data_IF_123602193130
#
_entry.id   IF_123602193130
#
_cell.length_a   1.000
_cell.length_b   1.000
_cell.length_c   1.000
_cell.angle_alpha   90.00
_cell.angle_beta   90.00
_cell.angle_gamma   90.00
#
_symmetry.space_group_name_H-M   'P 1'
#
loop_
_entity.id
_entity.type
_entity.pdbx_description
1 polymer ?
#
# COMPACT_ATOMS: atom_id res chain seq x y z
N UNK A 1 13.61 -10.84 -15.18
CA UNK A 1 12.01 -11.76 -14.73
C UNK A 1 11.00 -10.50 -14.75
N UNK A 2 10.03 -10.37 -15.86
CA UNK A 2 9.10 -9.11 -15.94
C UNK A 2 8.44 -9.36 -14.16
N UNK A 3 8.17 -8.68 -13.96
CA UNK A 3 6.88 -8.44 -13.03
C UNK A 3 6.11 -8.25 -13.35
N UNK A 4 4.69 -9.18 -13.37
CA UNK A 4 3.25 -9.23 -14.11
C UNK A 4 2.83 -7.64 -13.13
N UNK A 5 2.09 -7.25 -14.13
CA UNK A 5 1.45 -6.02 -13.65
C UNK A 5 0.39 -6.41 -12.68
N UNK A 6 0.28 -6.15 -11.38
CA UNK A 6 -0.50 -6.38 -10.26
C UNK A 6 -2.06 -6.01 -10.90
N UNK A 7 -2.61 -7.41 -11.20
CA UNK A 7 -3.75 -7.75 -11.96
C UNK A 7 -4.87 -7.47 -11.06
N UNK A 8 -5.27 -6.08 -10.55
CA UNK A 8 -6.78 -5.66 -10.10
C UNK A 8 -7.25 -5.85 -9.57
N UNK A 9 -7.86 -7.45 -9.19
CA UNK A 9 -8.67 -8.15 -9.00
C UNK A 9 -9.82 -7.43 -8.36
N UNK A 10 -11.35 -7.57 -8.35
CA UNK A 10 -12.53 -7.22 -7.79
C UNK A 10 -12.68 -7.67 -6.44
N UNK A 11 -13.25 -6.31 -5.52
CA UNK A 11 -13.21 -6.73 -4.18
C UNK A 11 -13.93 -7.70 -3.76
N UNK A 12 -13.06 -8.41 -2.38
CA UNK A 12 -13.76 -8.83 -1.12
C UNK A 12 -13.59 -7.76 -0.19
N UNK A 13 -12.74 -6.37 -0.43
CA UNK A 13 -12.25 -5.24 0.65
C UNK A 13 -13.16 -4.26 1.16
N UNK A 14 -13.93 -4.33 -0.18
CA UNK A 14 -15.02 -2.80 -0.09
C UNK A 14 -15.89 -2.84 1.41
N UNK A 15 -15.03 -2.11 2.22
CA UNK A 15 -15.97 -2.15 3.63
C UNK A 15 -15.49 -2.90 4.54
N UNK A 16 -14.18 -3.28 4.46
CA UNK A 16 -13.44 -4.08 5.51
C UNK A 16 -12.49 -3.16 6.75
N UNK A 17 -12.54 -3.45 8.12
CA UNK A 17 -12.09 -2.40 8.70
C UNK A 17 -11.92 -3.37 9.65
N UNK A 18 -10.40 -2.33 9.78
CA UNK A 18 -9.77 -3.94 10.93
C UNK A 18 -10.57 -4.31 12.46
N UNK A 19 -11.03 -5.53 12.65
CA UNK A 19 -12.20 -6.12 13.44
C UNK A 19 -11.47 -6.39 15.00
N UNK A 20 -9.77 -6.28 15.06
CA UNK A 20 -9.28 -6.72 16.11
C UNK A 20 -7.99 -5.57 16.47
N UNK A 21 -7.37 -5.75 18.11
CA UNK A 21 -6.83 -5.00 18.72
C UNK A 21 -5.38 -6.14 18.75
N UNK A 22 -4.54 -5.90 18.14
CA UNK A 22 -3.05 -6.79 19.25
C UNK A 22 -1.77 -6.22 19.97
N UNK A 23 -2.08 -6.62 20.87
CA UNK A 23 -0.53 -6.77 21.53
C UNK A 23 0.94 -6.75 20.93
N UNK A 24 1.29 -5.55 20.89
CA UNK A 24 2.57 -5.34 20.03
C UNK A 24 3.84 -6.68 20.95
N UNK A 25 3.85 -6.82 21.81
CA UNK A 25 4.71 -8.04 22.68
C UNK A 25 3.99 -9.14 22.47
N UNK A 26 2.93 -9.47 21.86
CA UNK A 26 2.39 -10.76 21.73
C UNK A 26 2.81 -11.48 20.37
N UNK A 27 2.21 -10.07 19.03
CA UNK A 27 2.42 -10.95 17.70
C UNK A 27 4.22 -10.29 17.17
N UNK A 28 4.99 -9.51 17.70
CA UNK A 28 6.36 -9.01 17.29
C UNK A 28 7.33 -9.39 17.99
N UNK A 29 7.18 -10.05 19.51
CA UNK A 29 8.29 -9.81 20.63
C UNK A 29 8.79 -8.61 21.23
N UNK A 30 8.48 -7.76 20.76
CA UNK A 30 8.87 -6.19 21.19
C UNK A 30 8.55 -5.95 22.86
N UNK A 31 8.77 -5.80 23.45
CA UNK A 31 8.45 -4.67 24.91
C UNK A 31 8.06 -4.01 24.57
N UNK A 32 6.52 -3.81 24.42
CA UNK A 32 6.05 -2.71 24.26
C UNK A 32 4.11 -2.66 24.48
N UNK A 33 3.94 -1.64 25.51
CA UNK A 33 2.31 -1.94 25.90
C UNK A 33 1.75 -1.35 24.53
N UNK A 34 2.20 -0.79 23.59
CA UNK A 34 1.46 -0.72 22.34
C UNK A 34 0.30 -1.71 21.83
N UNK A 35 -0.82 -1.19 21.30
CA UNK A 35 -2.09 -2.17 20.67
C UNK A 35 -1.95 -1.87 19.62
N UNK A 36 -2.48 -1.89 18.46
CA UNK A 36 -2.56 -1.81 17.09
C UNK A 36 -3.68 -2.68 16.52
N UNK A 37 -4.30 -1.89 15.49
CA UNK A 37 -5.29 -2.33 14.98
C UNK A 37 -5.11 -3.78 14.48
N UNK A 38 -5.73 -4.58 13.45
CA UNK A 38 -5.51 -5.68 12.84
C UNK A 38 -6.92 -6.82 12.29
N UNK A 39 -6.46 -7.54 11.28
CA UNK A 39 -7.69 -7.93 10.62
C UNK A 39 -7.63 -9.23 11.35
N UNK A 40 -9.11 -9.82 11.81
CA UNK A 40 -9.03 -11.39 12.02
C UNK A 40 -9.04 -12.74 11.11
N UNK A 41 -9.52 -11.72 9.54
CA UNK A 41 -9.30 -12.63 8.40
C UNK A 41 -7.93 -12.09 7.66
N UNK A 42 -7.58 -12.91 6.76
CA UNK A 42 -6.70 -12.74 5.69
C UNK A 42 -7.26 -12.42 4.24
N UNK A 43 -6.77 -11.58 3.34
CA UNK A 43 -7.63 -10.69 2.24
C UNK A 43 -5.89 -11.28 1.38
N UNK A 44 -6.33 -11.48 0.10
CA UNK A 44 -5.37 -11.97 -1.25
C UNK A 44 -4.03 -10.95 -1.13
N UNK A 45 -4.47 -9.75 -0.63
CA UNK A 45 -3.38 -9.05 -0.95
C UNK A 45 -2.12 -8.53 0.36
N UNK A 46 -2.38 -9.34 1.41
CA UNK A 46 -1.18 -9.70 2.84
C UNK A 46 -0.74 -10.54 2.30
N UNK A 47 0.75 -9.94 2.58
CA UNK A 47 1.82 -10.68 2.16
C UNK A 47 2.20 -12.02 3.18
N UNK A 48 2.81 -13.01 2.37
CA UNK A 48 2.96 -13.88 3.32
C UNK A 48 3.90 -13.60 4.63
N UNK A 49 3.77 -14.94 5.67
CA UNK A 49 4.56 -14.45 6.41
C UNK A 49 5.89 -15.55 6.52
N UNK A 50 6.86 -14.80 6.65
CA UNK A 50 8.33 -15.39 6.95
C UNK A 50 8.27 -15.78 8.37
N UNK A 51 8.08 -16.96 8.44
CA UNK A 51 8.63 -17.27 10.45
C UNK A 51 9.56 -16.96 10.76
N UNK A 52 10.92 -17.03 9.96
CA UNK A 52 12.34 -16.89 10.11
C UNK A 52 12.45 -15.36 10.09
N UNK A 53 11.58 -14.34 9.85
CA UNK A 53 12.06 -12.83 10.14
C UNK A 53 12.08 -12.54 11.54
N UNK A 54 13.28 -11.66 11.43
CA UNK A 54 13.32 -10.51 12.68
C UNK A 54 13.32 -9.38 12.29
N UNK A 55 12.34 -9.37 13.12
CA UNK A 55 12.28 -7.45 13.29
C UNK A 55 13.13 -6.42 14.46
N UNK A 56 13.47 -5.69 13.52
CA UNK A 56 14.22 -4.41 14.43
C UNK A 56 13.02 -3.94 15.15
N UNK A 57 13.20 -3.33 16.66
CA UNK A 57 12.39 -3.29 17.45
C UNK A 57 11.91 -1.54 17.13
N UNK A 58 12.52 -0.79 16.96
CA UNK A 58 12.85 0.67 16.18
C UNK A 58 11.85 0.83 15.14
N UNK A 59 12.16 0.51 14.03
CA UNK A 59 11.52 0.47 13.05
C UNK A 59 10.30 -0.34 12.95
N UNK A 60 10.20 -1.36 13.37
CA UNK A 60 9.00 -2.05 13.95
C UNK A 60 8.11 -1.12 14.35
N UNK A 61 8.14 -0.13 15.64
CA UNK A 61 7.61 0.37 16.76
C UNK A 61 7.12 1.82 15.75
N UNK A 62 7.91 2.44 14.76
CA UNK A 62 7.58 3.13 13.71
C UNK A 62 6.60 3.04 12.90
N UNK A 63 6.76 1.90 11.96
CA UNK A 63 5.84 1.27 11.53
C UNK A 63 4.34 1.36 12.08
N UNK A 64 4.13 0.42 13.06
CA UNK A 64 2.98 0.29 13.41
C UNK A 64 2.29 1.65 14.06
N UNK A 65 2.97 2.51 14.43
CA UNK A 65 2.53 3.66 14.56
C UNK A 65 1.50 4.34 13.74
N UNK A 66 2.43 4.29 12.10
CA UNK A 66 1.66 4.04 10.95
C UNK A 66 0.53 3.82 10.62
N UNK A 67 0.23 2.62 11.14
CA UNK A 67 -0.90 1.56 11.52
C UNK A 67 -1.76 2.44 12.23
N UNK A 68 -1.25 2.26 13.06
CA UNK A 68 -2.16 2.80 14.55
C UNK A 68 -2.77 4.26 14.02
N UNK A 69 -1.86 5.41 13.90
CA UNK A 69 -2.30 6.28 13.09
C UNK A 69 -2.66 6.72 12.06
N UNK A 70 -2.70 6.34 11.54
CA UNK A 70 -2.82 6.42 9.71
C UNK A 70 -1.82 7.60 9.52
N UNK A 71 -0.29 7.36 10.05
CA UNK A 71 0.36 8.46 9.80
C UNK A 71 1.41 8.28 8.75
N UNK A 72 1.69 8.57 8.06
CA UNK A 72 2.63 8.77 6.92
C UNK A 72 3.97 8.24 7.30
N UNK A 73 4.68 6.92 7.08
CA UNK A 73 5.89 6.61 7.74
C UNK A 73 7.40 6.93 6.54
N UNK A 74 7.93 7.19 6.74
CA UNK A 74 9.27 7.15 5.88
C UNK A 74 10.41 6.19 6.10
N UNK A 75 10.83 5.09 5.28
CA UNK A 75 11.92 4.14 6.12
C UNK A 75 13.05 4.44 5.36
N UNK A 76 14.24 4.56 6.02
CA UNK A 76 15.92 5.09 5.44
C UNK A 76 16.72 4.32 5.90
N UNK A 77 17.65 3.51 5.01
CA UNK A 77 18.08 2.83 5.16
C UNK A 77 18.87 2.48 3.84
N UNK A 78 20.57 1.66 3.91
CA UNK A 78 21.13 1.55 2.57
C UNK A 78 20.06 0.27 1.64
N UNK A 79 20.77 0.31 0.29
CA UNK A 79 20.22 -0.83 -0.70
C UNK A 79 20.65 -2.12 0.06
N UNK A 80 19.69 -2.99 -0.19
CA UNK A 80 19.44 -4.29 0.48
C UNK A 80 19.67 -4.87 1.75
N UNK A 81 18.92 -3.84 2.79
CA UNK A 81 19.07 -3.57 4.30
C UNK A 81 17.02 -4.38 4.46
N UNK A 82 16.78 -4.76 3.63
CA UNK A 82 15.27 -5.66 3.90
C UNK A 82 14.28 -4.38 4.25
N UNK A 83 14.26 -2.90 3.74
CA UNK A 83 12.79 -2.11 4.19
C UNK A 83 11.81 -2.51 3.83
N UNK A 84 11.39 -2.95 2.33
CA UNK A 84 10.21 -2.95 1.62
C UNK A 84 9.84 -4.36 2.65
N UNK A 85 11.30 -5.14 2.78
CA UNK A 85 10.44 -6.60 3.17
C UNK A 85 10.12 -6.35 4.68
N UNK A 86 10.44 -5.54 5.64
CA UNK A 86 9.98 -4.88 6.92
C UNK A 86 8.92 -4.72 7.04
N UNK A 87 8.30 -3.62 6.20
CA UNK A 87 7.05 -3.37 6.33
C UNK A 87 6.19 -4.20 5.66
N UNK A 88 6.57 -5.24 4.69
CA UNK A 88 5.23 -6.44 4.04
C UNK A 88 5.15 -7.09 5.23
N UNK A 89 6.56 -7.66 6.12
CA UNK A 89 6.58 -8.65 7.54
C UNK A 89 5.53 -8.17 8.58
N UNK A 90 5.78 -6.89 8.99
CA UNK A 90 4.70 -6.19 9.49
C UNK A 90 3.18 -6.13 9.08
N UNK A 91 3.03 -6.10 8.00
CA UNK A 91 1.35 -6.00 7.11
C UNK A 91 0.53 -7.87 7.15
N UNK A 92 1.90 -8.36 7.20
CA UNK A 92 1.58 -9.78 6.88
C UNK A 92 0.99 -10.53 8.72
N UNK A 93 1.54 -9.90 9.51
CA UNK A 93 1.60 -10.17 11.07
C UNK A 93 0.34 -9.68 11.49
N UNK A 94 -0.04 -8.44 10.98
CA UNK A 94 -1.78 -7.78 11.05
C UNK A 94 -2.44 -8.26 10.24
N UNK A 95 -2.17 -9.48 9.30
CA UNK A 95 -3.29 -9.61 8.49
C UNK A 95 -4.07 -8.22 7.74
N UNK A 96 -2.89 -7.32 7.28
CA UNK A 96 -3.03 -6.02 6.46
C UNK A 96 -2.84 -6.23 4.73
N UNK A 97 -4.16 -5.61 4.25
CA UNK A 97 -3.44 -5.49 2.60
C UNK A 97 -2.52 -4.64 2.38
N UNK A 98 -1.34 -5.10 1.62
CA UNK A 98 -0.20 -4.78 1.57
C UNK A 98 -0.34 -4.40 0.04
N UNK A 99 -0.07 -3.33 -0.59
CA UNK A 99 0.43 -3.14 -1.97
C UNK A 99 1.64 -2.09 -1.99
N UNK A 100 2.10 -2.75 -3.19
CA UNK A 100 3.92 -2.20 -3.26
C UNK A 100 4.27 -0.93 -4.96
N UNK A 101 4.09 -0.14 -4.88
CA UNK A 101 4.41 0.54 -5.85
C UNK A 101 6.34 0.50 -6.23
N UNK A 102 6.63 0.45 -7.08
CA UNK A 102 8.13 0.92 -6.79
C UNK A 102 8.50 1.93 -8.00
N UNK A 103 8.96 3.26 -7.74
CA UNK A 103 8.73 3.94 -8.19
C UNK A 103 9.86 4.68 -9.23
N UNK A 104 10.18 3.47 -10.19
CA UNK A 104 11.46 3.57 -10.88
C UNK A 104 10.98 4.03 -12.17
N UNK A 105 11.79 3.93 -13.36
CA UNK A 105 11.44 4.23 -14.49
C UNK A 105 10.27 4.23 -15.82
N UNK A 106 9.58 3.09 -15.75
CA UNK A 106 8.33 2.09 -15.42
C UNK A 106 6.98 2.71 -15.13
N UNK A 107 6.84 3.10 -13.76
CA UNK A 107 5.40 3.47 -13.36
C UNK A 107 5.40 5.33 -13.99
N UNK A 108 4.40 5.69 -14.48
CA UNK A 108 3.69 6.60 -15.04
C UNK A 108 2.47 7.15 -13.96
N UNK A 109 2.79 8.40 -14.30
CA UNK A 109 1.10 9.12 -13.80
C UNK A 109 -0.49 8.41 -13.92
N UNK A 110 -0.14 7.55 -15.39
CA UNK A 110 -1.38 7.07 -15.71
C UNK A 110 -1.53 5.41 -14.87
N UNK A 111 -0.59 5.02 -14.90
CA UNK A 111 -0.47 3.64 -13.82
C UNK A 111 -1.12 3.90 -12.30
N UNK A 112 -0.74 5.16 -12.02
CA UNK A 112 -1.24 5.33 -10.74
C UNK A 112 -2.66 6.01 -10.60
N UNK A 113 -2.68 6.99 -11.39
CA UNK A 113 -4.28 7.40 -11.27
C UNK A 113 -5.00 7.00 -12.21
N UNK A 114 -4.76 6.15 -13.62
CA UNK A 114 -6.28 5.96 -13.81
C UNK A 114 -6.27 6.45 -15.92
N UNK A 115 -6.55 5.62 -16.77
CA UNK A 115 -6.75 6.10 -18.07
C UNK A 115 -8.42 5.77 -18.43
N UNK A 116 -8.98 7.18 -19.24
CA UNK A 116 -10.14 6.37 -20.07
C UNK A 116 -9.66 5.12 -20.78
N UNK A 117 -10.02 4.44 -21.35
CA UNK A 117 -9.84 2.57 -22.16
C UNK A 117 -11.31 2.46 -22.41
N UNK A 118 -10.90 2.00 -24.18
CA UNK A 118 -12.16 1.49 -24.91
C UNK A 118 -12.00 -0.18 -24.76
N UNK A 119 -13.24 -0.18 -23.99
CA UNK A 119 -13.54 -1.97 -23.64
C UNK A 119 -14.75 -2.23 -24.78
N UNK A 120 -15.03 -3.63 -24.63
CA UNK A 120 -16.07 -4.31 -25.42
C UNK A 120 -16.83 -4.93 -24.63
N UNK A 121 -18.02 -4.17 -24.55
CA UNK A 121 -18.99 -5.03 -23.08
C UNK A 121 -20.16 -5.15 -24.15
N UNK A 122 -20.55 -6.31 -23.88
CA UNK A 122 -21.55 -7.31 -25.07
C UNK A 122 -21.64 -6.82 -26.23
N UNK A 123 -20.27 -7.31 -27.22
CA UNK A 123 -19.67 -6.74 -28.41
C UNK A 123 -20.15 -5.05 -28.80
N UNK A 124 -20.06 -4.35 -28.08
CA UNK A 124 -19.89 -2.72 -28.43
C UNK A 124 -18.42 -2.47 -27.79
N UNK A 125 -18.58 -1.03 -28.23
CA UNK A 125 -17.02 -0.19 -28.14
C UNK A 125 -17.41 0.51 -26.74
N UNK A 126 -17.42 0.46 -25.51
CA UNK A 126 -17.47 1.43 -24.56
C UNK A 126 -16.15 2.22 -23.95
N UNK A 127 -16.33 3.69 -23.36
CA UNK A 127 -15.53 4.16 -23.30
C UNK A 127 -15.66 3.98 -21.70
N UNK A 128 -14.60 3.46 -20.46
CA UNK A 128 -14.63 3.46 -19.62
C UNK A 128 -13.36 3.11 -18.92
N UNK A 129 -13.86 4.23 -18.04
CA UNK A 129 -12.55 4.97 -16.62
C UNK A 129 -11.64 3.71 -16.31
N UNK A 130 -10.55 3.01 -16.46
CA UNK A 130 -10.17 2.53 -15.71
C UNK A 130 -9.05 3.25 -14.58
N UNK A 131 -9.30 2.62 -13.26
CA UNK A 131 -8.55 3.26 -12.30
C UNK A 131 -7.25 2.67 -11.97
N UNK A 132 -6.56 3.56 -12.04
CA UNK A 132 -5.27 3.47 -10.93
C UNK A 132 -4.83 2.64 -9.73
N UNK A 133 -3.77 2.57 -9.08
CA UNK A 133 -3.84 2.19 -7.72
C UNK A 133 -4.06 2.72 -6.81
N UNK A 134 -4.02 4.15 -7.10
CA UNK A 134 -4.29 5.42 -5.90
C UNK A 134 -5.60 5.59 -5.45
N UNK A 135 -6.33 5.40 -7.06
CA UNK A 135 -8.42 4.97 -6.38
C UNK A 135 -8.44 4.19 -5.88
N UNK A 136 -7.95 3.16 -6.11
CA UNK A 136 -8.20 1.43 -5.31
C UNK A 136 -7.72 1.85 -3.96
N UNK A 137 -6.20 1.85 -4.07
CA UNK A 137 -5.67 1.90 -2.51
C UNK A 137 -6.50 2.86 -1.78
N UNK A 138 -7.12 3.93 -2.03
CA UNK A 138 -7.35 5.29 -1.02
C UNK A 138 -8.81 4.58 -0.58
N UNK A 139 -9.27 3.62 -1.40
CA UNK A 139 -11.12 3.59 -1.04
C UNK A 139 -10.77 2.08 -0.17
N UNK A 140 -10.13 2.11 0.63
CA UNK A 140 -9.56 0.26 1.33
C UNK A 140 -8.82 0.73 2.40
N UNK A 141 -8.96 0.11 3.65
CA UNK A 141 -7.35 0.06 4.44
C UNK A 141 -6.27 -0.53 4.33
N UNK A 142 -5.55 -0.16 3.06
CA UNK A 142 -4.62 -0.91 2.13
C UNK A 142 -3.16 0.03 2.55
N UNK A 143 -2.28 -0.76 3.31
CA UNK A 143 -0.54 0.30 3.06
C UNK A 143 0.05 -0.47 1.84
N UNK A 144 -0.59 1.50 1.50
CA UNK A 144 0.66 1.66 0.17
C UNK A 144 2.09 1.96 0.28
N UNK A 145 2.93 1.30 -0.38
CA UNK A 145 3.77 1.40 -0.09
C UNK A 145 4.80 2.21 -1.34
N UNK A 146 5.19 3.20 -1.45
CA UNK A 146 6.14 3.98 -2.53
C UNK A 146 7.43 3.20 -1.73
N UNK A 147 8.07 2.38 -3.05
CA UNK A 147 9.70 2.22 -2.79
C UNK A 147 10.43 2.59 -3.72
N UNK A 148 11.63 2.87 -3.68
CA UNK A 148 12.47 3.21 -4.24
C UNK A 148 12.37 5.03 -4.51
N UNK A 149 11.38 5.87 -3.36
CA UNK A 149 11.37 7.19 -2.96
C UNK A 149 11.82 8.19 -4.27
N UNK A 150 12.91 7.61 -3.66
CA UNK A 150 14.53 8.73 -4.02
C UNK A 150 14.54 8.86 -6.02
N UNK A 151 13.65 7.35 -6.44
CA UNK A 151 13.69 7.70 -7.92
C UNK A 151 12.99 7.59 -8.88
N UNK A 152 11.58 8.47 -7.92
CA UNK A 152 10.25 8.65 -8.65
C UNK A 152 10.32 9.71 -9.52
N UNK A 153 10.01 9.74 -10.79
CA UNK A 153 10.20 10.75 -11.60
C UNK A 153 9.01 11.91 -11.18
N UNK A 154 9.24 13.57 -11.63
CA UNK A 154 8.73 14.73 -11.47
C UNK A 154 7.38 14.49 -11.12
N UNK A 155 6.84 14.14 -12.48
CA UNK A 155 5.59 14.02 -13.08
C UNK A 155 4.59 12.98 -11.85
N UNK A 156 5.39 12.05 -11.70
CA UNK A 156 4.71 10.62 -10.22
C UNK A 156 4.96 11.31 -9.56
N UNK A 157 5.68 12.07 -8.87
CA UNK A 157 6.04 12.48 -6.88
C UNK A 157 4.67 13.59 -6.97
N UNK A 158 4.78 14.56 -8.20
CA UNK A 158 3.17 15.38 -7.82
C UNK A 158 1.84 14.54 -7.19
N UNK A 159 1.61 13.85 -8.16
CA UNK A 159 0.31 12.77 -7.67
C UNK A 159 0.65 12.22 -6.33
N UNK A 160 1.44 11.96 -6.08
CA UNK A 160 2.32 11.19 -4.75
C UNK A 160 1.77 12.71 -3.90
N UNK A 161 2.76 13.29 -3.96
CA UNK A 161 2.59 14.63 -3.06
C UNK A 161 1.47 15.06 -2.62
N UNK A 162 0.40 14.87 -3.66
CA UNK A 162 -1.28 14.95 -2.84
C UNK A 162 -1.76 13.98 -2.27
N UNK A 163 -1.87 12.82 -2.49
CA UNK A 163 -1.99 12.03 -1.54
C UNK A 163 -1.59 12.05 0.10
N UNK A 164 -0.14 12.32 0.03
CA UNK A 164 0.59 12.55 1.33
C UNK A 164 0.14 13.89 1.79
N UNK A 165 -0.79 14.94 1.70
CA UNK A 165 -1.64 16.29 2.04
C UNK A 165 -2.36 15.62 3.14
N UNK A 166 -2.47 16.17 4.32
CA UNK A 166 -3.40 16.29 5.32
C UNK A 166 -4.57 15.70 4.98
N UNK A 167 -5.31 16.09 4.36
CA UNK A 167 -6.54 15.55 4.18
C UNK A 167 -6.72 14.19 2.98
N UNK A 168 -5.45 13.62 2.11
CA UNK A 168 -4.96 12.46 1.39
C UNK A 168 -6.35 12.53 0.74
N UNK A 169 -7.05 13.75 0.18
CA UNK A 169 -8.20 13.85 -0.84
C UNK A 169 -7.42 13.89 -2.67
N UNK A 170 -7.36 12.66 -2.91
CA UNK A 170 -7.23 12.51 -4.50
C UNK A 170 -8.37 13.06 -5.24
N UNK A 171 -8.24 14.46 -5.63
CA UNK A 171 -8.95 15.17 -6.65
C UNK A 171 -8.62 14.93 -8.20
N UNK A 172 -9.17 14.39 -8.65
CA UNK A 172 -9.06 14.48 -10.01
C UNK A 172 -9.17 15.27 -11.01
N UNK A 173 -7.99 15.97 -10.93
CA UNK A 173 -8.43 17.61 -12.03
C UNK A 173 -8.10 16.95 -13.16
N UNK A 174 -9.41 16.35 -14.15
CA UNK A 174 -8.71 16.38 -15.62
C UNK A 174 -8.84 18.31 -15.77
N UNK A 175 -7.39 18.10 -16.26
CA UNK A 175 -7.18 19.07 -17.03
C UNK A 175 -7.35 19.02 -18.74
N UNK A 176 -8.65 18.92 -18.96
CA UNK A 176 -9.26 19.08 -20.48
C UNK A 176 -8.22 20.26 -21.22
#
# INVERSE_FOLDING_TARGET
MTAEPATLRAHKTAGLIPDQQVLVRDVFGIDSDMTVPAFSERDDHVPEVDGAYVFDPMTTLGILAGFKHNRRVLIQGYHGTGKSTHIEQVAARLNWPCVRVNLDSHISRIDLVGKDAIVLRDGKQVTEFQEGILPWALQTPTALVFDEYDAGRPDVMFVIQRVLEVEGKLTLLDQN
#
